data_IF_831864452897
#
_entry.id   IF_831864452897
#
_cell.length_a   1.000
_cell.length_b   1.000
_cell.length_c   1.000
_cell.angle_alpha   90.00
_cell.angle_beta   90.00
_cell.angle_gamma   90.00
#
_symmetry.space_group_name_H-M   'P 1'
#
loop_
_entity.id
_entity.type
_entity.pdbx_description
1 polymer ?
#
# COMPACT_ATOMS: atom_id res chain seq x y z
N UNK A 1 22.05 10.41 -2.88
CA UNK A 1 21.58 8.79 -2.09
C UNK A 1 21.02 8.96 -0.77
N UNK A 2 19.47 9.03 -0.26
CA UNK A 2 18.95 9.14 0.67
C UNK A 2 19.61 8.30 1.85
N UNK A 3 20.51 8.98 2.48
CA UNK A 3 21.15 8.11 3.99
C UNK A 3 19.46 8.35 5.26
N UNK A 4 18.47 7.24 5.09
CA UNK A 4 17.65 7.76 5.90
C UNK A 4 17.68 7.90 7.71
N UNK A 5 18.82 7.97 8.11
CA UNK A 5 19.08 7.73 9.26
C UNK A 5 17.68 7.15 10.58
N UNK A 6 17.62 6.45 10.07
CA UNK A 6 16.57 4.86 10.76
C UNK A 6 17.56 4.97 11.38
N UNK A 7 17.46 5.32 13.08
CA UNK A 7 17.43 4.49 13.98
C UNK A 7 17.07 3.26 13.80
N UNK A 8 16.85 2.36 12.91
CA UNK A 8 16.91 0.91 13.22
C UNK A 8 17.08 0.47 14.98
N UNK A 9 16.07 0.63 15.53
CA UNK A 9 16.28 -0.21 17.04
C UNK A 9 17.17 -1.50 17.06
N UNK A 10 18.26 -2.05 18.02
CA UNK A 10 18.10 -3.62 17.86
C UNK A 10 16.43 -4.87 17.98
N UNK A 11 15.45 -3.92 16.81
CA UNK A 11 14.73 -4.82 16.75
C UNK A 11 14.59 -6.13 15.90
N UNK A 12 14.94 -7.24 16.57
CA UNK A 12 14.71 -8.81 15.64
C UNK A 12 13.91 -8.27 14.34
N UNK A 13 14.10 -8.68 13.33
CA UNK A 13 13.91 -8.60 12.40
C UNK A 13 12.23 -9.43 12.07
N UNK A 14 12.30 -10.52 12.99
CA UNK A 14 11.38 -11.67 13.17
C UNK A 14 10.48 -10.81 14.20
N UNK A 15 10.48 -9.81 15.28
CA UNK A 15 9.53 -8.83 15.63
C UNK A 15 8.39 -8.15 14.87
N UNK A 16 9.58 -7.24 14.23
CA UNK A 16 8.76 -6.41 13.04
C UNK A 16 7.54 -7.17 12.01
N UNK A 17 8.54 -8.31 11.63
CA UNK A 17 7.63 -8.88 10.20
C UNK A 17 6.44 -9.60 11.35
N UNK A 18 6.14 -10.02 12.07
CA UNK A 18 5.06 -10.59 13.55
C UNK A 18 4.68 -9.16 13.20
N UNK A 19 4.85 -8.08 14.10
CA UNK A 19 4.05 -6.96 14.25
C UNK A 19 3.18 -6.65 12.69
N UNK A 20 4.16 -6.91 11.53
CA UNK A 20 3.33 -6.57 10.26
C UNK A 20 2.10 -7.19 9.90
N UNK A 21 2.09 -9.03 10.38
CA UNK A 21 1.29 -9.61 9.62
C UNK A 21 -0.52 -9.77 10.60
N UNK A 22 0.22 -8.84 11.80
CA UNK A 22 -0.52 -8.90 13.17
C UNK A 22 -1.46 -7.88 12.88
N UNK A 23 -1.13 -6.36 12.22
CA UNK A 23 -1.59 -5.50 11.71
C UNK A 23 -2.16 -5.91 10.79
N UNK A 24 -2.00 -6.56 9.63
CA UNK A 24 -2.25 -7.04 8.52
C UNK A 24 -4.42 -7.66 8.68
N UNK A 25 -3.90 -8.56 9.45
CA UNK A 25 -4.90 -9.32 9.88
C UNK A 25 -5.97 -8.31 10.63
N UNK A 26 -5.33 -7.45 11.57
CA UNK A 26 -6.69 -6.61 12.18
C UNK A 26 -7.39 -5.63 10.95
N UNK A 27 -6.46 -5.32 9.95
CA UNK A 27 -6.93 -4.40 9.07
C UNK A 27 -8.22 -5.43 8.39
N UNK A 28 -7.83 -6.75 7.90
CA UNK A 28 -8.33 -7.13 7.31
C UNK A 28 -9.81 -7.31 7.99
N UNK A 29 -9.76 -7.75 9.05
CA UNK A 29 -11.13 -7.64 10.22
C UNK A 29 -12.10 -6.31 10.35
N UNK A 30 -11.01 -4.74 9.76
CA UNK A 30 -11.77 -3.90 9.54
C UNK A 30 -12.47 -3.72 8.13
N UNK A 31 -11.90 -4.51 6.96
CA UNK A 31 -12.02 -4.31 5.62
C UNK A 31 -13.36 -4.74 5.68
N UNK A 32 -13.39 -6.30 6.60
CA UNK A 32 -14.47 -7.03 6.30
C UNK A 32 -15.48 -6.23 6.87
N UNK A 33 -15.30 -5.83 7.81
CA UNK A 33 -16.78 -5.07 8.31
C UNK A 33 -17.48 -3.68 7.50
N UNK A 34 -16.93 -3.01 7.00
CA UNK A 34 -17.24 -1.53 6.09
C UNK A 34 -17.31 -2.38 4.79
N UNK A 35 -19.46 -1.95 4.45
CA UNK A 35 -19.77 -2.62 2.99
C UNK A 35 -19.59 -1.50 1.83
N UNK A 36 -19.91 -0.69 2.30
CA UNK A 36 -19.67 0.76 1.77
C UNK A 36 -18.18 1.72 1.73
N UNK A 37 -17.40 1.39 0.83
CA UNK A 37 -15.96 2.11 0.52
C UNK A 37 -15.96 3.45 -0.16
N UNK A 38 -17.34 3.64 -0.26
CA UNK A 38 -17.40 5.49 -0.97
C UNK A 38 -17.10 6.16 0.48
N UNK A 39 -17.22 5.90 1.46
CA UNK A 39 -17.20 6.74 2.57
C UNK A 39 -15.94 7.34 2.76
N UNK A 40 -16.13 8.88 3.22
CA UNK A 40 -14.80 9.85 2.99
C UNK A 40 -13.93 9.52 4.25
N UNK A 41 -12.03 9.59 3.89
CA UNK A 41 -11.66 9.76 5.20
C UNK A 41 -10.95 11.04 5.63
N UNK A 42 -10.11 11.02 6.53
CA UNK A 42 -9.70 12.09 7.13
C UNK A 42 -8.22 12.85 5.79
N UNK A 43 -7.80 11.93 5.12
CA UNK A 43 -7.85 12.30 3.88
C UNK A 43 -8.04 12.95 2.69
N UNK A 44 -8.24 14.30 2.52
CA UNK A 44 -8.57 15.22 1.75
C UNK A 44 -9.39 14.45 0.38
N UNK A 45 -10.34 13.97 0.12
CA UNK A 45 -10.48 13.86 -1.62
C UNK A 45 -10.64 12.18 -1.52
N UNK A 46 -10.48 11.45 -0.45
CA UNK A 46 -10.11 9.91 -0.53
C UNK A 46 -11.00 9.08 0.34
N UNK A 47 -11.21 8.40 0.07
CA UNK A 47 -12.81 7.38 0.76
C UNK A 47 -11.88 5.95 0.71
N UNK A 48 -12.69 5.08 1.31
CA UNK A 48 -11.98 4.09 2.08
C UNK A 48 -11.44 3.59 0.83
N UNK A 49 -11.95 3.29 -0.35
CA UNK A 49 -11.67 2.61 -1.85
C UNK A 49 -10.54 2.93 -2.20
N UNK A 50 -9.96 4.60 -1.83
CA UNK A 50 -8.53 4.96 -2.07
C UNK A 50 -8.14 4.80 -1.16
N UNK A 51 -7.95 4.59 0.14
CA UNK A 51 -7.21 3.69 1.34
C UNK A 51 -6.57 2.56 1.13
N UNK A 52 -7.96 1.77 0.78
CA UNK A 52 -7.26 0.00 0.68
C UNK A 52 -6.56 0.22 -0.69
N UNK A 53 -6.59 0.87 -1.83
CA UNK A 53 -6.26 0.77 -3.46
C UNK A 53 -4.76 1.88 -2.99
N UNK A 54 -3.88 2.12 -1.65
CA UNK A 54 -3.00 2.91 -1.61
C UNK A 54 -1.86 1.90 -1.23
N UNK A 55 -2.57 1.06 0.12
CA UNK A 55 -2.07 0.44 0.28
C UNK A 55 -1.75 -0.91 -0.57
N UNK A 56 -2.75 -1.91 -1.54
CA UNK A 56 -2.47 -2.11 -2.02
C UNK A 56 -1.34 -2.40 -3.09
N UNK A 57 -1.48 -0.52 -3.89
CA UNK A 57 -0.36 0.09 -4.82
C UNK A 57 1.31 -0.28 -3.73
N UNK A 58 1.10 0.16 -2.60
CA UNK A 58 2.11 -0.03 -1.51
C UNK A 58 2.73 -1.23 -1.57
N UNK A 59 2.46 -2.37 -1.15
CA UNK A 59 2.32 -3.93 -1.24
C UNK A 59 3.17 -4.36 -2.58
N UNK A 60 2.58 -4.08 -3.45
CA UNK A 60 3.10 -4.04 -4.73
C UNK A 60 4.57 -4.16 -5.11
N UNK A 61 4.61 -2.32 -4.75
CA UNK A 61 5.93 -2.03 -5.14
C UNK A 61 7.12 -2.66 -4.02
N UNK A 62 6.28 -2.95 -2.44
CA UNK A 62 7.76 -3.74 -1.85
C UNK A 62 7.86 -5.11 -1.87
N UNK A 63 6.71 -5.82 -2.57
CA UNK A 63 7.22 -6.63 -3.66
C UNK A 63 7.71 -7.10 -4.86
N UNK A 64 7.64 -5.83 -5.75
CA UNK A 64 8.35 -5.48 -6.75
C UNK A 64 10.34 -5.19 -6.35
N UNK A 65 10.22 -4.25 -5.48
CA UNK A 65 11.46 -4.13 -4.92
C UNK A 65 12.07 -4.96 -4.25
N UNK A 66 11.39 -6.13 -3.55
CA UNK A 66 12.33 -7.74 -3.11
C UNK A 66 12.68 -8.29 -4.65
N UNK A 67 12.04 -8.46 -5.29
CA UNK A 67 11.37 -9.45 -6.30
C UNK A 67 11.89 -9.22 -7.74
N UNK A 68 12.01 -7.77 -8.23
CA UNK A 68 12.19 -7.53 -9.49
C UNK A 68 12.27 -5.75 -9.51
N UNK A 69 13.92 -6.01 -8.96
CA UNK A 69 14.55 -4.35 -8.62
C UNK A 69 14.45 -3.44 -9.89
N UNK A 70 14.51 -3.80 -10.86
CA UNK A 70 14.41 -3.37 -12.21
C UNK A 70 12.81 -2.68 -12.96
N UNK A 71 12.34 -3.48 -12.02
CA UNK A 71 10.82 -2.91 -12.68
C UNK A 71 10.61 -2.36 -11.67
N UNK A 72 11.05 -1.91 -10.16
CA UNK A 72 10.96 -1.20 -8.88
C UNK A 72 11.51 0.21 -9.41
N UNK A 73 12.77 0.06 -10.20
CA UNK A 73 13.52 1.24 -10.44
C UNK A 73 12.65 1.93 -11.52
N UNK A 74 11.73 1.25 -12.49
CA UNK A 74 11.19 2.01 -13.37
C UNK A 74 10.25 2.29 -12.76
N UNK A 75 9.62 2.14 -11.85
CA UNK A 75 8.30 2.79 -11.03
C UNK A 75 8.83 4.06 -10.31
N UNK A 76 9.66 3.86 -9.74
CA UNK A 76 10.61 4.88 -9.14
C UNK A 76 10.99 6.19 -9.72
N UNK A 77 11.57 5.97 -10.90
CA UNK A 77 11.31 6.98 -11.88
C UNK A 77 10.09 7.82 -12.43
N UNK A 78 8.35 6.40 -12.77
CA UNK A 78 7.05 7.18 -12.78
C UNK A 78 7.05 8.03 -11.34
N UNK A 79 7.42 7.87 -10.05
CA UNK A 79 6.77 8.41 -8.73
C UNK A 79 7.52 9.93 -8.86
N UNK A 80 8.63 9.45 -9.35
CA UNK A 80 9.46 10.88 -9.09
C UNK A 80 9.38 12.05 -10.40
N UNK A 81 9.18 11.27 -11.38
CA UNK A 81 8.57 12.28 -12.45
C UNK A 81 6.83 12.86 -11.96
N UNK A 82 6.02 12.32 -11.30
CA UNK A 82 4.64 12.49 -10.70
C UNK A 82 4.49 13.13 -9.48
N UNK A 83 5.37 13.62 -8.59
CA UNK A 83 5.92 14.14 -7.69
C UNK A 83 4.82 13.97 -6.67
N UNK A 84 4.32 14.53 -5.61
CA UNK A 84 3.45 14.57 -4.60
C UNK A 84 2.25 14.11 -4.88
N UNK A 85 1.95 13.78 -6.26
CA UNK A 85 0.56 13.40 -6.70
C UNK A 85 0.33 12.39 -7.17
N UNK A 86 1.55 11.58 -7.19
CA UNK A 86 1.36 10.31 -8.01
C UNK A 86 0.61 9.44 -6.84
N UNK A 87 0.44 9.20 -5.34
CA UNK A 87 -0.06 8.85 -4.51
C UNK A 87 -1.69 8.78 -4.89
N UNK A 88 -1.78 9.88 -5.22
CA UNK A 88 -3.09 10.40 -5.07
C UNK A 88 -3.59 9.49 -6.85
N UNK A 89 -2.91 9.64 -7.61
CA UNK A 89 -3.45 9.17 -9.05
C UNK A 89 -3.49 7.56 -8.68
N UNK A 90 -2.58 6.94 -8.17
CA UNK A 90 -2.50 5.23 -7.85
C UNK A 90 -3.65 4.75 -6.88
N UNK A 91 -4.17 5.70 -6.16
CA UNK A 91 -4.71 5.09 -5.16
C UNK A 91 -6.61 5.63 -5.71
N UNK A 92 -6.70 6.95 -7.02
CA UNK A 92 -7.34 7.05 -7.68
C UNK A 92 -8.07 5.59 -8.26
N UNK A 93 -6.67 5.82 -8.96
CA UNK A 93 -7.18 4.39 -10.49
C UNK A 93 -7.24 3.23 -9.54
N UNK A 94 -6.89 2.63 -8.51
CA UNK A 94 -7.13 1.55 -7.73
C UNK A 94 -8.75 1.71 -7.30
N UNK A 95 -8.59 2.82 -6.83
CA UNK A 95 -10.23 3.09 -5.98
C UNK A 95 -11.52 2.82 -6.78
N UNK A 96 -11.42 3.29 -8.38
CA UNK A 96 -12.01 3.15 -9.59
C UNK A 96 -12.15 1.40 -10.09
N UNK A 97 -11.49 0.32 -9.71
CA UNK A 97 -11.56 -0.98 -9.51
C UNK A 97 -12.88 -1.53 -8.65
N UNK A 98 -13.31 -2.78 -9.10
CA UNK A 98 -14.33 -3.55 -8.23
C UNK A 98 -13.97 -3.83 -7.00
N UNK A 99 -14.38 -3.93 -5.77
CA UNK A 99 -13.44 -4.53 -4.35
C UNK A 99 -13.28 -5.65 -4.35
N UNK A 100 -13.99 -6.60 -5.59
CA UNK A 100 -13.54 -8.30 -6.00
C UNK A 100 -11.57 -7.59 -6.00
N UNK A 101 -11.87 -7.14 -7.13
CA UNK A 101 -10.31 -6.72 -7.77
C UNK A 101 -9.31 -6.31 -7.08
N UNK A 102 -9.35 -5.47 -6.13
CA UNK A 102 -8.70 -4.98 -4.75
C UNK A 102 -8.48 -6.04 -3.99
N UNK A 103 -9.51 -7.17 -3.70
CA UNK A 103 -9.14 -7.97 -3.04
C UNK A 103 -8.14 -9.45 -3.12
N UNK A 104 -8.58 -9.50 -4.56
CA UNK A 104 -8.39 -10.61 -5.01
C UNK A 104 -6.79 -10.85 -5.39
N UNK A 105 -6.22 -9.20 -5.41
CA UNK A 105 -4.89 -8.99 -5.88
C UNK A 105 -3.72 -9.61 -4.46
N UNK A 106 -4.56 -9.46 -3.19
CA UNK A 106 -3.89 -9.76 -1.77
C UNK A 106 -3.62 -11.27 -2.30
N UNK A 107 -4.73 -12.34 -2.35
CA UNK A 107 -4.56 -13.72 -2.13
C UNK A 107 -3.92 -14.49 -3.40
N UNK A 108 -2.67 -13.96 -4.24
CA UNK A 108 -2.30 -14.57 -5.37
C UNK A 108 -0.58 -15.55 -4.88
N UNK A 109 -0.58 -15.18 -3.70
CA UNK A 109 0.85 -15.42 -2.91
C UNK A 109 0.98 -17.09 -1.57
#
# INVERSE_FOLDING_TARGET
MLNYNLAVPDVDDAGVLSALVAEGHELDVLVRAVDDWSIPTAAPGWTVAHQIAHLAWADANALSALRTPDAFGAELGRAEAGGSGYADEAAAAGAAKPRSVLLDGCVGL
#
